data_IF_828763510004
#
_entry.id   IF_828763510004
#
_cell.length_a   1.000
_cell.length_b   1.000
_cell.length_c   1.000
_cell.angle_alpha   90.00
_cell.angle_beta   90.00
_cell.angle_gamma   90.00
#
_symmetry.space_group_name_H-M   'P 1'
#
loop_
_entity.id
_entity.type
_entity.pdbx_description
1 polymer ?
#
# COMPACT_ATOMS: atom_id res chain seq x y z
N UNK A 1 13.05 23.46 27.13
CA UNK A 1 13.15 22.14 26.41
C UNK A 1 12.27 22.99 24.75
N UNK A 2 13.19 23.47 24.31
CA UNK A 2 11.97 24.11 23.30
C UNK A 2 12.27 23.04 21.96
N UNK A 3 10.81 22.82 21.53
CA UNK A 3 10.23 21.65 20.62
C UNK A 3 10.14 22.67 19.37
N UNK A 4 11.57 22.53 18.46
CA UNK A 4 12.14 22.76 16.92
C UNK A 4 10.28 21.93 16.23
N UNK A 5 9.13 22.94 16.34
CA UNK A 5 8.37 22.47 15.23
C UNK A 5 8.94 23.24 13.83
N UNK A 6 9.60 22.15 13.17
CA UNK A 6 10.08 21.93 11.99
C UNK A 6 8.81 21.96 10.64
N UNK A 7 8.48 23.02 10.41
CA UNK A 7 7.10 23.12 9.68
C UNK A 7 7.39 21.69 8.37
N UNK A 8 5.98 21.04 9.08
CA UNK A 8 6.38 19.64 8.35
C UNK A 8 5.96 19.73 6.52
N UNK A 9 6.79 19.60 6.36
CA UNK A 9 7.43 20.12 4.46
C UNK A 9 6.58 19.10 3.88
N UNK A 10 5.72 19.91 2.75
CA UNK A 10 4.63 19.16 2.51
C UNK A 10 5.48 18.43 1.03
N UNK A 11 5.03 17.30 1.21
CA UNK A 11 5.65 16.64 0.01
C UNK A 11 5.55 17.03 -1.50
N UNK A 12 6.27 16.96 -2.55
CA UNK A 12 5.98 17.52 -3.67
C UNK A 12 5.25 16.73 -4.57
N UNK A 13 5.34 16.64 -5.69
CA UNK A 13 4.25 15.49 -6.20
C UNK A 13 4.89 14.31 -6.50
N UNK A 14 6.35 14.78 -6.86
CA UNK A 14 6.94 14.00 -7.24
C UNK A 14 7.37 12.25 -6.23
N UNK A 15 7.73 13.05 -4.96
CA UNK A 15 7.62 12.30 -3.93
C UNK A 15 6.27 11.75 -3.35
N UNK A 16 5.51 12.13 -3.55
CA UNK A 16 4.59 11.60 -3.17
C UNK A 16 3.94 9.98 -4.50
N UNK A 17 4.35 10.92 -5.50
CA UNK A 17 4.33 9.70 -6.62
C UNK A 17 5.32 8.58 -6.97
N UNK A 18 6.28 9.09 -6.23
CA UNK A 18 7.55 7.49 -5.98
C UNK A 18 7.06 6.86 -4.50
N UNK A 19 6.85 7.09 -3.58
CA UNK A 19 6.50 6.92 -2.58
C UNK A 19 4.61 5.64 -3.14
N UNK A 20 3.79 6.40 -3.76
CA UNK A 20 2.97 5.61 -4.16
C UNK A 20 3.38 4.35 -5.26
N UNK A 21 4.46 4.38 -5.94
CA UNK A 21 4.98 3.35 -6.99
C UNK A 21 5.79 2.75 -5.88
N UNK A 22 5.87 2.68 -5.14
CA UNK A 22 7.52 2.03 -4.12
C UNK A 22 6.14 1.24 -3.31
N UNK A 23 5.02 1.81 -2.64
CA UNK A 23 3.73 0.90 -2.31
C UNK A 23 3.24 0.02 -3.20
N UNK A 24 3.24 -0.01 -4.59
CA UNK A 24 2.39 -0.62 -5.19
C UNK A 24 2.99 -1.80 -5.78
N UNK A 25 4.20 -1.53 -5.77
CA UNK A 25 5.59 -2.45 -6.15
C UNK A 25 5.55 -3.48 -5.53
N UNK A 26 5.25 -3.36 -4.31
CA UNK A 26 5.12 -4.23 -2.79
C UNK A 26 4.04 -5.93 -3.05
N UNK A 27 3.46 -5.42 -4.25
CA UNK A 27 2.20 -6.25 -4.59
C UNK A 27 2.99 -7.08 -5.57
N UNK A 28 4.03 -6.48 -6.47
CA UNK A 28 4.90 -7.15 -7.13
C UNK A 28 5.74 -8.73 -6.96
N UNK A 29 5.40 -8.57 -5.51
CA UNK A 29 7.00 -9.34 -4.69
C UNK A 29 6.08 -10.18 -4.00
N UNK A 30 5.02 -10.30 -3.73
CA UNK A 30 4.81 -9.96 -2.48
C UNK A 30 5.53 -10.40 -0.51
N UNK A 31 6.48 -9.37 -0.53
CA UNK A 31 7.28 -9.32 0.35
C UNK A 31 6.95 -8.53 1.74
N UNK A 32 7.10 -9.43 2.48
CA UNK A 32 6.56 -8.69 3.99
C UNK A 32 7.01 -7.92 4.64
N UNK A 33 8.73 -7.84 4.68
CA UNK A 33 9.89 -7.15 4.91
C UNK A 33 9.56 -6.12 4.09
N UNK A 34 9.45 -5.30 3.02
CA UNK A 34 9.44 -4.67 2.52
C UNK A 34 8.22 -3.82 2.74
N UNK A 35 7.29 -4.34 3.07
CA UNK A 35 6.23 -4.43 3.07
C UNK A 35 6.02 -3.25 5.16
N UNK A 36 6.52 -4.05 5.50
CA UNK A 36 6.42 -3.41 6.76
C UNK A 36 7.34 -2.50 7.00
N UNK A 37 8.33 -2.09 6.53
CA UNK A 37 9.36 -0.63 6.29
C UNK A 37 8.31 0.28 6.06
N UNK A 38 7.61 0.62 4.76
CA UNK A 38 7.07 1.13 3.89
C UNK A 38 6.17 1.67 4.59
N UNK A 39 5.10 1.02 5.38
CA UNK A 39 4.19 1.50 6.22
C UNK A 39 4.26 1.67 7.55
N UNK A 40 3.74 3.25 7.86
CA UNK A 40 3.89 3.87 9.13
C UNK A 40 3.04 2.85 10.55
N UNK A 41 3.83 3.19 11.38
CA UNK A 41 2.86 2.46 12.90
C UNK A 41 1.70 2.81 12.90
N UNK A 42 1.14 3.65 12.75
CA UNK A 42 -0.35 4.33 12.83
C UNK A 42 -1.06 3.66 11.33
N UNK A 43 -0.81 2.73 10.46
CA UNK A 43 -1.07 2.87 9.16
C UNK A 43 -2.41 1.35 9.70
N UNK A 44 -3.51 1.99 8.39
CA UNK A 44 -4.87 1.46 8.81
C UNK A 44 -4.86 0.91 7.08
N UNK A 45 -5.73 -0.21 6.93
CA UNK A 45 -6.10 -0.63 5.56
C UNK A 45 -7.42 -0.93 5.67
N UNK A 46 -8.31 -0.42 4.81
CA UNK A 46 -9.87 -0.42 4.75
C UNK A 46 -10.05 -0.99 3.15
N UNK A 47 -10.61 -2.55 3.20
CA UNK A 47 -11.24 -2.83 1.64
C UNK A 47 -12.66 -2.47 1.69
N UNK A 48 -12.87 -2.13 0.04
CA UNK A 48 -13.75 -2.21 0.03
C UNK A 48 -14.62 -2.56 -1.44
N UNK A 49 -15.92 -2.89 -2.26
CA UNK A 49 -16.93 -1.89 -1.51
C UNK A 49 -17.06 -3.15 -0.26
N UNK A 50 -18.40 -2.81 1.14
CA UNK A 50 -18.38 -3.24 2.31
C UNK A 50 -19.30 -4.74 1.84
N UNK A 51 -19.61 -4.80 0.47
CA UNK A 51 -20.58 -5.91 0.38
C UNK A 51 -19.78 -7.43 0.39
N UNK A 52 -18.49 -6.95 -0.11
CA UNK A 52 -17.66 -7.97 -0.73
C UNK A 52 -17.29 -8.89 0.48
N UNK A 53 -17.49 -8.39 1.97
CA UNK A 53 -17.66 -9.05 3.01
C UNK A 53 -15.74 -8.95 3.83
N UNK A 54 -15.22 -8.57 3.23
CA UNK A 54 -13.78 -8.90 3.67
C UNK A 54 -13.81 -8.51 5.27
N UNK A 55 -13.14 -8.72 6.08
CA UNK A 55 -12.30 -8.26 7.48
C UNK A 55 -12.25 -6.49 7.28
N UNK A 56 -13.03 -6.00 8.31
CA UNK A 56 -12.89 -4.75 8.39
C UNK A 56 -11.76 -3.48 8.42
N UNK A 57 -11.14 -2.86 8.72
CA UNK A 57 -10.18 -2.12 9.13
C UNK A 57 -8.89 -2.80 9.53
N UNK A 58 -7.59 -3.42 8.78
CA UNK A 58 -6.78 -3.71 9.18
C UNK A 58 -5.49 -3.29 9.54
N UNK A 59 -5.05 -2.44 10.90
CA UNK A 59 -3.85 -2.54 11.56
C UNK A 59 -2.62 -2.75 10.11
N UNK A 60 -1.31 -2.39 10.53
CA UNK A 60 -0.13 -2.14 10.24
C UNK A 60 0.14 -3.96 10.24
N UNK A 61 0.33 -4.70 11.22
CA UNK A 61 0.33 -6.06 11.65
C UNK A 61 -0.51 -6.69 11.50
N UNK A 62 -1.86 -6.57 11.35
CA UNK A 62 -2.78 -7.12 10.27
C UNK A 62 -2.68 -7.54 8.79
N UNK A 63 -2.38 -6.11 8.33
CA UNK A 63 -1.78 -6.00 6.85
C UNK A 63 -1.14 -6.88 6.11
N UNK A 64 0.29 -6.72 6.97
CA UNK A 64 1.31 -7.68 6.69
C UNK A 64 1.11 -9.04 7.08
N UNK A 65 0.39 -9.49 8.17
CA UNK A 65 0.09 -10.89 8.14
C UNK A 65 -0.79 -11.33 7.32
N UNK A 66 -2.15 -10.43 6.47
CA UNK A 66 -2.21 -10.86 5.42
C UNK A 66 -2.01 -11.27 4.45
N UNK A 67 -0.94 -10.13 4.12
CA UNK A 67 -0.24 -10.51 2.81
C UNK A 67 1.07 -11.72 3.37
N UNK A 68 1.34 -12.22 4.16
CA UNK A 68 2.32 -13.40 4.32
C UNK A 68 1.22 -14.85 3.95
N UNK A 69 -0.39 -14.70 4.32
CA UNK A 69 -1.13 -16.17 4.24
C UNK A 69 -1.27 -15.53 2.51
N UNK A 70 -1.36 -14.60 2.05
CA UNK A 70 -1.61 -14.13 0.46
C UNK A 70 -0.53 -14.84 -0.57
N UNK A 71 0.35 -14.92 -0.05
CA UNK A 71 1.87 -15.42 -0.50
C UNK A 71 2.17 -16.76 -0.70
N UNK A 72 1.25 -17.45 0.56
CA UNK A 72 0.99 -19.03 0.46
C UNK A 72 0.26 -19.71 -0.47
N UNK A 73 -0.19 -18.85 -1.29
CA UNK A 73 -1.57 -19.33 -2.72
C UNK A 73 -1.36 -18.32 -3.84
N UNK A 74 -0.15 -17.48 -3.67
CA UNK A 74 -0.20 -16.76 -4.92
C UNK A 74 1.40 -16.46 -4.69
N UNK A 75 2.19 -16.45 -6.20
CA UNK A 75 3.85 -16.02 -6.16
C UNK A 75 3.50 -14.58 -6.30
N UNK A 76 2.87 -13.78 -7.12
CA UNK A 76 2.64 -12.66 -7.53
C UNK A 76 1.24 -12.03 -7.80
N UNK A 77 1.27 -10.70 -7.75
CA UNK A 77 0.25 -10.00 -8.06
C UNK A 77 0.38 -8.54 -8.40
N UNK A 78 0.61 -8.19 -9.83
CA UNK A 78 0.86 -7.00 -9.91
C UNK A 78 -0.11 -6.43 -10.31
N UNK A 79 0.14 -5.35 -9.60
CA UNK A 79 -1.36 -4.09 -9.97
C UNK A 79 -0.04 -3.22 -11.40
N UNK A 80 -1.03 -2.66 -11.99
CA UNK A 80 -0.93 -2.22 -13.27
C UNK A 80 -1.59 -0.74 -13.59
N UNK A 81 -0.94 0.45 -12.57
CA UNK A 81 -1.20 1.45 -12.67
C UNK A 81 -1.65 2.06 -13.93
N UNK A 82 -3.17 2.82 -14.27
CA UNK A 82 -3.20 3.32 -15.47
C UNK A 82 -2.95 5.08 -15.38
N UNK A 83 -3.35 5.22 -14.06
CA UNK A 83 -3.44 6.64 -13.68
C UNK A 83 -3.40 6.75 -12.04
N UNK A 84 -2.38 7.81 -12.08
CA UNK A 84 -2.41 8.69 -10.65
C UNK A 84 -2.52 9.84 -10.57
N UNK A 85 -3.57 10.19 -9.47
CA UNK A 85 -3.60 11.59 -8.83
C UNK A 85 -2.95 11.69 -7.59
N UNK A 86 -1.72 12.79 -7.58
CA UNK A 86 -1.28 12.71 -5.99
C UNK A 86 -2.20 14.65 -5.80
N UNK A 87 -2.30 14.29 -4.49
CA UNK A 87 -2.81 15.48 -3.76
C UNK A 87 -2.07 16.25 -2.95
N UNK A 88 -0.85 17.46 -3.19
CA UNK A 88 0.15 17.61 -1.84
C UNK A 88 -0.80 17.61 -0.41
N UNK A 89 -1.69 18.68 -0.95
CA UNK A 89 -2.54 19.16 0.58
C UNK A 89 -3.00 18.32 1.23
N UNK A 90 -3.44 17.25 0.72
CA UNK A 90 -3.71 16.38 2.03
C UNK A 90 -2.63 15.12 2.02
N UNK A 91 -1.84 14.86 1.13
CA UNK A 91 -0.54 14.30 1.03
C UNK A 91 -0.86 12.65 0.45
N UNK A 92 -2.25 12.58 -0.59
CA UNK A 92 -2.51 11.81 -0.88
C UNK A 92 -2.43 11.16 -2.04
N UNK A 93 -2.52 9.68 -2.28
CA UNK A 93 -2.78 9.92 -3.83
C UNK A 93 -3.74 8.94 -4.32
N UNK A 94 -4.82 8.80 -5.28
CA UNK A 94 -5.54 8.59 -5.91
C UNK A 94 -4.83 7.34 -6.99
N UNK A 95 -5.08 6.20 -7.14
CA UNK A 95 -4.32 5.27 -8.25
C UNK A 95 -5.58 4.11 -8.88
N UNK A 96 -5.73 4.79 -10.06
CA UNK A 96 -6.76 3.85 -10.77
C UNK A 96 -6.09 3.19 -11.92
N UNK A 97 -6.12 1.52 -11.44
CA UNK A 97 -5.79 0.47 -12.17
C UNK A 97 -6.24 -1.01 -12.79
N UNK A 98 -5.94 -1.70 -13.08
CA UNK A 98 -5.99 -3.02 -13.21
C UNK A 98 -5.18 -4.10 -12.51
N UNK A 99 -5.71 -5.33 -11.88
CA UNK A 99 -4.66 -6.42 -11.56
C UNK A 99 -5.01 -7.90 -12.35
N UNK A 100 -3.95 -8.40 -13.24
CA UNK A 100 -4.34 -9.15 -14.12
C UNK A 100 -4.38 -10.76 -12.93
N UNK A 101 -4.84 -11.55 -13.22
CA UNK A 101 -5.12 -13.14 -12.60
C UNK A 101 -3.55 -12.96 -11.95
N UNK A 102 -3.73 -13.24 -10.64
CA UNK A 102 -2.47 -13.91 -9.95
C UNK A 102 -1.73 -14.75 -10.57
N UNK A 103 -0.53 -15.18 -10.07
CA UNK A 103 0.28 -16.11 -10.83
C UNK A 103 0.36 -17.00 -9.32
N UNK A 104 -0.34 -18.35 -9.23
CA UNK A 104 -0.59 -19.38 -8.99
C UNK A 104 0.94 -19.57 -8.06
N UNK A 105 1.12 -19.92 -6.76
CA UNK A 105 1.96 -21.03 -6.05
C UNK A 105 1.66 -22.38 -6.81
N UNK A 106 2.28 -22.97 -7.50
CA UNK A 106 2.12 -24.80 -7.64
C UNK A 106 2.47 -25.42 -6.96
N UNK A 107 0.88 -25.73 -7.03
CA UNK A 107 0.98 -27.34 -6.17
C UNK A 107 0.39 -28.03 -6.24
#
# INVERSE_FOLDING_TARGET
>A
MSSTNEPMRVPDILALTATAKTYIDVFRTLDTEALSRILSDEYSHQFAPTSAHIPGSMDHNGFVARFRRVREVISSFTVIVKQMWPNPSLRQVLSYGRAPRPTSTGI
#
